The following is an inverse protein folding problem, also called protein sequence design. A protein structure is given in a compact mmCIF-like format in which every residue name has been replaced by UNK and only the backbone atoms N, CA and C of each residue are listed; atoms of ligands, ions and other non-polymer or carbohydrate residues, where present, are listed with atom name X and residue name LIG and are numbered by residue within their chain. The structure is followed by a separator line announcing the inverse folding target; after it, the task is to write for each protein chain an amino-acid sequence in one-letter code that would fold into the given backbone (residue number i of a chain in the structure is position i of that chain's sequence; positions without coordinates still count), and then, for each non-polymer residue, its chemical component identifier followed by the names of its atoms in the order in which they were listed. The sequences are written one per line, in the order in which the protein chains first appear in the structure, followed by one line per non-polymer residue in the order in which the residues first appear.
data_IF_881798980453
#
_entry.id   IF_881798980453
#
_cell.length_a   1.000
_cell.length_b   1.000
_cell.length_c   1.000
_cell.angle_alpha   90.00
_cell.angle_beta   90.00
_cell.angle_gamma   90.00
#
_symmetry.space_group_name_H-M   'P 1'
#
loop_
_entity.id
_entity.type
_entity.pdbx_description
1 polymer ?
#
# COMPACT_ATOMS: atom_id res chain seq x y z
N UNK A 1 5.35 9.33 0.04
CA UNK A 1 6.08 8.80 -0.58
C UNK A 1 5.53 8.83 -1.88
N UNK A 2 6.28 9.08 -3.37
CA UNK A 2 6.17 8.90 -4.56
C UNK A 2 6.89 7.80 -5.07
N UNK A 3 6.30 7.36 -6.26
CA UNK A 3 7.53 6.11 -6.86
C UNK A 3 8.37 6.37 -8.30
N UNK A 4 8.45 7.66 -8.70
CA UNK A 4 8.83 8.38 -9.61
C UNK A 4 9.88 7.96 -10.32
N UNK A 5 10.75 6.94 -9.57
CA UNK A 5 11.66 6.36 -9.71
C UNK A 5 11.72 5.19 -10.11
N UNK A 6 10.41 4.58 -10.15
CA UNK A 6 9.87 2.70 -9.66
C UNK A 6 11.32 1.70 -8.79
N UNK A 7 11.85 2.75 -8.19
CA UNK A 7 12.93 2.05 -7.07
C UNK A 7 11.88 1.49 -5.74
N UNK A 8 10.58 1.46 -5.93
CA UNK A 8 9.79 1.28 -4.65
C UNK A 8 9.58 -0.34 -4.93
N UNK A 9 9.44 -0.97 -5.61
CA UNK A 9 9.03 -2.56 -6.23
C UNK A 9 10.54 -2.94 -5.61
N UNK A 10 11.83 -2.50 -6.36
CA UNK A 10 12.76 -3.30 -5.99
C UNK A 10 13.42 -3.08 -4.83
N UNK A 11 13.15 -1.79 -4.22
CA UNK A 11 13.44 -2.05 -2.73
C UNK A 11 12.61 -3.15 -1.62
N UNK A 12 11.13 -3.66 -2.26
CA UNK A 12 10.36 -4.05 -1.43
C UNK A 12 10.47 -5.73 -1.76
N UNK A 13 11.43 -5.76 -2.37
CA UNK A 13 11.47 -7.63 -2.91
C UNK A 13 11.18 -8.18 -2.45
N UNK A 14 10.11 -9.73 -2.35
CA UNK A 14 9.98 -10.73 -1.79
C UNK A 14 9.52 -10.19 0.13
N UNK A 15 9.22 -9.28 0.42
CA UNK A 15 8.91 -8.58 1.82
C UNK A 15 7.36 -9.71 2.04
N UNK A 16 7.98 -9.82 3.52
CA UNK A 16 6.58 -10.91 4.10
C UNK A 16 5.77 -9.68 4.64
N UNK A 17 5.87 -8.09 4.81
CA UNK A 17 5.05 -7.17 5.00
C UNK A 17 5.64 -5.92 4.49
N UNK A 18 4.71 -5.51 3.16
CA UNK A 18 4.97 -4.24 2.36
C UNK A 18 4.16 -2.72 3.35
N UNK A 19 4.92 -1.77 3.98
CA UNK A 19 3.75 -1.04 4.89
C UNK A 19 4.22 0.13 3.50
N UNK A 20 2.72 0.40 3.31
CA UNK A 20 2.67 1.61 2.18
C UNK A 20 1.89 2.99 3.19
N UNK A 21 2.05 4.42 2.48
CA UNK A 21 1.09 5.41 2.88
C UNK A 21 0.02 5.22 2.26
N UNK A 22 -1.61 5.23 2.80
CA UNK A 22 -2.86 5.65 2.21
C UNK A 22 -3.25 6.88 2.34
N UNK A 23 -2.49 7.65 2.00
CA UNK A 23 -2.28 8.92 2.14
C UNK A 23 -3.44 9.92 1.27
N UNK A 24 -3.94 9.40 0.03
CA UNK A 24 -4.55 10.14 -0.86
C UNK A 24 -5.41 9.12 -1.50
N UNK A 25 -6.84 9.37 -2.17
CA UNK A 25 -7.92 9.04 -2.58
C UNK A 25 -7.22 8.33 -4.19
N UNK A 26 -7.70 7.10 -4.85
CA UNK A 26 -7.25 7.39 -6.18
C UNK A 26 -7.74 8.62 -7.12
N UNK A 27 -8.85 9.30 -7.05
CA UNK A 27 -9.07 10.33 -7.47
C UNK A 27 -8.34 11.56 -7.36
N UNK A 28 -7.43 11.45 -6.42
CA UNK A 28 -6.66 12.43 -6.45
C UNK A 28 -5.72 13.25 -7.12
N UNK A 29 -5.63 14.34 -7.20
CA UNK A 29 -5.28 15.44 -8.61
C UNK A 29 -4.20 16.51 -8.31
N UNK A 30 -3.30 17.01 -9.13
CA UNK A 30 -2.29 17.77 -8.95
C UNK A 30 -1.06 17.63 -8.31
N UNK A 31 -0.70 18.38 -7.30
CA UNK A 31 0.48 18.63 -6.39
C UNK A 31 0.49 17.15 -5.79
N UNK A 32 -1.16 16.71 -5.19
CA UNK A 32 -1.03 15.28 -4.37
C UNK A 32 -0.41 14.01 -4.70
N UNK A 33 -0.60 14.12 -5.94
CA UNK A 33 0.03 12.88 -7.02
C UNK A 33 1.64 13.09 -7.22
N UNK A 34 1.97 14.01 -6.97
CA UNK A 34 3.58 14.33 -6.84
C UNK A 34 4.28 13.61 -5.70
N UNK A 35 3.26 13.46 -4.20
CA UNK A 35 4.25 13.29 -3.08
C UNK A 35 3.62 12.00 -2.76
N UNK A 36 2.48 12.18 -3.00
CA UNK A 36 1.85 10.27 -3.16
C UNK A 36 1.25 9.47 -3.71
N UNK A 37 1.63 8.13 -3.10
CA UNK A 37 1.02 7.19 -4.07
C UNK A 37 -0.44 7.01 -4.55
N UNK A 38 -0.96 6.72 -5.36
CA UNK A 38 -2.60 6.34 -5.71
C UNK A 38 -2.94 4.65 -5.11
N UNK A 39 -3.91 4.05 -4.56
CA UNK A 39 -4.06 3.07 -4.46
C UNK A 39 -3.44 2.01 -5.29
N UNK A 40 -4.37 2.65 -6.98
CA UNK A 40 -3.96 1.73 -7.63
C UNK A 40 -2.42 0.84 -8.16
N UNK A 41 -1.50 2.54 -7.67
CA UNK A 41 0.11 2.24 -8.04
C UNK A 41 0.30 1.26 -6.53
N UNK A 42 -0.29 1.55 -5.65
CA UNK A 42 0.30 0.30 -4.49
C UNK A 42 -0.18 -0.90 -4.94
N UNK A 43 -1.12 -1.41 -4.99
CA UNK A 43 -1.36 -2.36 -6.02
C UNK A 43 -0.28 -3.10 -6.88
N UNK A 44 0.35 -2.12 -7.81
CA UNK A 44 1.16 -2.20 -8.72
C UNK A 44 2.63 -2.78 -8.11
N UNK A 45 3.26 -1.94 -6.96
CA UNK A 45 4.06 -1.76 -5.92
C UNK A 45 3.81 -3.36 -5.80
N UNK A 46 3.36 -3.01 -4.69
CA UNK A 46 2.76 -5.16 -4.16
C UNK A 46 3.19 -6.13 -4.96
N UNK A 47 2.44 -6.34 -6.23
CA UNK A 47 2.67 -6.93 -6.81
C UNK A 47 3.84 -7.45 -7.93
N UNK A 48 4.40 -6.20 -8.40
CA UNK A 48 5.63 -6.21 -8.58
C UNK A 48 7.04 -6.68 -7.82
N UNK A 49 6.87 -6.24 -6.58
CA UNK A 49 7.71 -6.81 -5.48
C UNK A 49 7.68 -8.18 -5.03
N UNK A 50 6.60 -8.70 -5.38
CA UNK A 50 5.79 -10.25 -4.74
C UNK A 50 5.86 -9.89 -3.48
N UNK A 51 5.61 -9.27 -2.52
CA UNK A 51 4.88 -8.76 -1.15
C UNK A 51 4.17 -9.85 -1.05
N UNK A 52 4.30 -10.31 -0.01
CA UNK A 52 3.04 -11.05 0.21
C UNK A 52 2.02 -10.80 1.62
N UNK A 53 2.05 -9.31 2.34
CA UNK A 53 1.00 -8.92 2.67
C UNK A 53 1.26 -6.96 2.42
N UNK A 54 0.08 -6.36 2.22
CA UNK A 54 0.63 -4.98 2.48
C UNK A 54 -0.94 -4.54 3.60
N UNK A 55 0.48 -3.35 4.29
CA UNK A 55 -0.17 -3.09 5.42
C UNK A 55 -0.55 -1.39 5.50
N UNK A 56 -1.57 -0.78 5.39
CA UNK A 56 -1.81 0.64 5.24
C UNK A 56 -1.65 1.36 6.19
N UNK A 57 -0.50 2.31 6.05
CA UNK A 57 -0.26 3.47 7.24
C UNK A 57 -0.50 4.49 6.64
N UNK A 58 -0.43 5.86 7.48
CA UNK A 58 -0.18 7.11 7.28
C UNK A 58 -1.44 7.55 6.45
N UNK A 59 -2.67 6.85 7.42
CA UNK A 59 -4.15 7.28 6.72
C UNK A 59 -4.15 9.14 6.77
N UNK A 60 -5.01 9.62 5.88
CA UNK A 60 -5.63 11.32 6.25
C UNK A 60 -6.90 11.18 6.02
N UNK A 61 -7.37 12.64 6.50
CA UNK A 61 -8.82 12.69 6.36
C UNK A 61 -9.34 12.24 5.47
N UNK A 62 -9.01 12.36 4.41
CA UNK A 62 -9.54 12.20 2.86
C UNK A 62 -8.98 10.96 2.81
N UNK A 63 -8.98 9.92 3.13
CA UNK A 63 -9.04 8.12 3.16
C UNK A 63 -9.25 7.73 4.28
N UNK A 64 -9.63 8.07 5.81
CA UNK A 64 -10.39 7.70 6.62
C UNK A 64 -11.96 7.36 6.47
N UNK A 65 -11.94 6.10 6.92
CA UNK A 65 -13.54 6.09 6.51
C UNK A 65 -13.88 5.51 4.70
N UNK A 66 -12.90 5.77 4.07
CA UNK A 66 -13.11 5.14 2.68
C UNK A 66 -11.70 3.71 2.65
N UNK A 67 -11.73 2.91 3.53
CA UNK A 67 -10.94 1.54 3.33
C UNK A 67 -11.38 0.88 2.23
N UNK A 68 -12.51 0.57 2.05
CA UNK A 68 -13.35 -0.47 0.94
C UNK A 68 -13.09 0.07 -0.53
N UNK A 69 -12.82 1.96 -0.88
CA UNK A 69 -12.81 1.96 -2.03
C UNK A 69 -10.90 1.70 -2.14
N UNK A 70 -10.30 2.36 -1.11
CA UNK A 70 -8.43 1.88 -1.69
C UNK A 70 -8.62 0.91 -1.61
N UNK A 71 -8.99 -0.25 -1.34
CA UNK A 71 -9.07 -1.84 -1.16
C UNK A 71 -8.97 -2.10 -2.42
N UNK A 72 -10.28 -1.89 -2.96
CA UNK A 72 -11.02 -1.92 -4.09
C UNK A 72 -9.99 -1.64 -5.76
N UNK A 73 -9.30 -0.32 -5.25
CA UNK A 73 -8.40 -0.29 -6.46
C UNK A 73 -6.86 -0.75 -6.18
N UNK A 74 -6.38 -1.12 -5.16
CA UNK A 74 -5.34 -2.07 -5.10
C UNK A 74 -5.27 -3.13 -5.51
N UNK A 75 -6.69 -3.74 -5.01
CA UNK A 75 -6.84 -5.11 -5.48
C UNK A 75 -6.82 -5.53 -7.00
N UNK A 76 -7.31 -4.25 -7.87
CA UNK A 76 -7.25 -4.19 -9.39
C UNK A 76 -5.74 -4.96 -9.46
N UNK A 77 -4.63 -4.72 -9.01
CA UNK A 77 -3.08 -5.07 -9.11
C UNK A 77 -3.35 -6.29 -8.49
N UNK A 78 -3.50 -6.52 -7.40
CA UNK A 78 -2.57 -6.89 -6.44
C UNK A 78 -3.82 -7.99 -6.02
N UNK A 79 -3.04 -9.40 -5.32
CA UNK A 79 -4.31 -10.60 -5.13
C UNK A 79 -3.71 -10.67 -3.64
N UNK A 80 -2.81 -10.71 -2.72
CA UNK A 80 -2.56 -10.61 -1.53
C UNK A 80 -3.31 -9.98 -0.68
N UNK A 81 -3.25 -10.51 0.94
CA UNK A 81 -4.09 -9.43 1.68
C UNK A 81 -3.56 -8.20 2.22
N UNK A 82 -4.33 -7.14 2.19
CA UNK A 82 -4.48 -5.87 2.51
C UNK A 82 -4.79 -5.29 3.94
N UNK A 83 -4.33 -4.87 4.70
CA UNK A 83 -4.78 -4.65 6.70
C UNK A 83 -4.40 -3.06 6.16
N UNK A 84 -5.49 -2.38 6.95
CA UNK A 84 -5.40 -0.45 7.43
C UNK A 84 -4.71 -0.67 8.65
N UNK A 85 -3.61 -0.16 8.96
CA UNK A 85 -3.21 0.07 10.36
C UNK A 85 -3.54 1.30 11.30
N UNK A 86 -3.61 0.51 12.87
CA UNK A 86 -4.28 1.69 13.39
C UNK A 86 -3.63 1.94 14.81
N UNK A 87 -3.37 3.18 15.27
CA UNK A 87 -2.02 3.32 16.35
C UNK A 87 -2.42 2.42 17.29
N UNK A 88 -1.09 1.53 18.10
CA UNK A 88 -0.67 0.52 18.67
C UNK A 88 -0.95 -0.48 17.93
N UNK A 89 -1.47 -0.91 16.49
CA UNK A 89 -1.37 -2.20 16.16
C UNK A 89 -0.21 -3.13 16.73
N UNK A 90 -0.25 -4.36 16.49
CA UNK A 90 0.74 -5.28 16.17
C UNK A 90 1.32 -6.25 15.23
N UNK A 91 1.85 -6.26 14.28
CA UNK A 91 1.44 -6.72 12.88
C UNK A 91 2.51 -8.16 13.04
N UNK A 92 2.09 -9.34 13.19
CA UNK A 92 2.58 -10.42 13.48
C UNK A 92 3.39 -11.35 12.24
N UNK A 93 4.54 -11.28 12.24
CA UNK A 93 5.48 -12.23 11.34
C UNK A 93 5.09 -13.49 11.68
N UNK A 94 4.48 -14.21 10.81
CA UNK A 94 4.42 -15.49 11.06
C UNK A 94 5.69 -16.00 9.78
N UNK A 95 6.20 -16.93 10.45
CA UNK A 95 7.48 -17.87 9.63
C UNK A 95 6.99 -18.78 9.22
N UNK A 96 7.67 -18.95 7.59
CA UNK A 96 7.54 -19.50 6.47
C UNK A 96 7.90 -20.91 6.82
N UNK A 97 7.69 -21.78 7.02
CA UNK A 97 7.93 -23.41 7.15
C UNK A 97 8.17 -23.50 5.62
N UNK A 98 9.24 -23.50 5.09
CA UNK A 98 9.74 -24.27 3.83
C UNK A 98 9.68 -25.84 3.56
#
# INVERSE_FOLDING_TARGET
MSNSYQSLPILAEDTDILVMNNAVPESAGGIATRLHVRPSEIGKIASNAGAKRVVLSHRMIRTLGREQETEHYIKQFYSGPIEFADDLDLFILKPQHH
#
